data_IF_099321966837
#
_entry.id   IF_099321966837
#
_cell.length_a   1.000
_cell.length_b   1.000
_cell.length_c   1.000
_cell.angle_alpha   90.00
_cell.angle_beta   90.00
_cell.angle_gamma   90.00
#
_symmetry.space_group_name_H-M   'P 1'
#
loop_
_entity.id
_entity.type
_entity.pdbx_description
1 polymer ?
#
# COMPACT_ATOMS: atom_id res chain seq x y z
N UNK A 1 7.78 6.51 -0.88
CA UNK A 1 7.35 7.87 -0.09
C UNK A 1 6.42 8.95 -1.05
N UNK A 2 6.67 9.58 -1.88
CA UNK A 2 6.27 10.79 -3.11
C UNK A 2 4.95 10.45 -2.99
N UNK A 3 4.63 8.88 -4.06
CA UNK A 3 3.67 9.09 -4.56
C UNK A 3 2.32 8.39 -3.57
N UNK A 4 3.15 7.62 -2.47
CA UNK A 4 2.03 7.49 -0.97
C UNK A 4 1.47 9.03 -0.50
N UNK A 5 2.23 9.63 -0.78
CA UNK A 5 2.11 11.26 0.02
C UNK A 5 1.25 11.57 -1.00
N UNK A 6 0.65 11.44 -2.38
CA UNK A 6 0.36 12.24 -2.90
C UNK A 6 -1.31 11.69 -3.05
N UNK A 7 -1.57 10.12 -2.46
CA UNK A 7 -2.46 9.06 -1.81
C UNK A 7 -3.08 9.83 -0.68
N UNK A 8 -2.12 10.20 0.23
CA UNK A 8 -2.93 10.72 1.27
C UNK A 8 -3.29 12.11 1.20
N UNK A 9 -2.64 12.73 0.04
CA UNK A 9 -3.10 14.22 -0.23
C UNK A 9 -4.65 13.91 -0.74
N UNK A 10 -5.08 12.98 -1.04
CA UNK A 10 -6.22 13.10 -1.96
C UNK A 10 -5.44 13.45 -3.41
N UNK A 11 -4.75 13.39 -3.95
CA UNK A 11 -4.22 13.48 -5.35
C UNK A 11 -3.74 12.48 -6.70
N UNK A 12 -4.31 11.38 -5.72
CA UNK A 12 -4.54 10.42 -6.31
C UNK A 12 -5.09 9.30 -5.50
N UNK A 13 -6.05 8.24 -6.47
CA UNK A 13 -6.96 7.55 -5.85
C UNK A 13 -6.48 6.60 -5.10
N UNK A 14 -4.96 5.94 -5.59
CA UNK A 14 -4.65 4.45 -5.15
C UNK A 14 -3.31 4.33 -6.44
N UNK A 15 -2.44 3.77 -5.55
CA UNK A 15 -1.18 3.07 -6.04
C UNK A 15 -1.14 1.92 -5.85
N UNK A 16 -1.00 1.34 -6.94
CA UNK A 16 -0.92 -0.64 -6.70
C UNK A 16 0.98 -0.71 -7.59
N UNK A 17 1.55 -1.17 -6.44
CA UNK A 17 3.26 -1.70 -6.56
C UNK A 17 3.23 -3.29 -6.58
N UNK A 18 3.14 -3.80 -7.67
CA UNK A 18 3.67 -5.20 -8.38
C UNK A 18 5.37 -5.47 -8.49
N UNK A 19 5.97 -4.74 -7.48
CA UNK A 19 7.42 -4.92 -8.10
C UNK A 19 8.23 -5.76 -6.64
N UNK A 20 8.53 -6.99 -7.00
CA UNK A 20 8.89 -7.36 -5.95
C UNK A 20 10.81 -6.68 -5.13
N UNK A 21 10.78 -5.99 -5.56
CA UNK A 21 12.13 -5.37 -5.09
C UNK A 21 11.98 -4.23 -4.17
N UNK A 22 10.69 -4.03 -3.87
CA UNK A 22 10.45 -2.71 -3.24
C UNK A 22 11.24 -3.22 -1.30
N UNK A 23 11.66 -2.66 -1.33
CA UNK A 23 11.84 -2.55 0.81
C UNK A 23 10.87 -2.32 1.14
N UNK A 24 10.31 -2.75 2.53
CA UNK A 24 9.73 -1.96 3.35
C UNK A 24 10.49 -0.65 3.82
N UNK A 25 11.31 -0.67 4.17
CA UNK A 25 12.40 0.62 4.56
C UNK A 25 12.01 1.64 3.78
N UNK A 26 12.19 1.50 2.43
CA UNK A 26 11.66 2.51 1.58
C UNK A 26 10.48 3.40 0.86
N UNK A 27 9.71 2.40 2.29
CA UNK A 27 7.91 3.01 1.81
C UNK A 27 7.60 3.25 2.88
N UNK A 28 8.19 2.71 4.42
CA UNK A 28 7.11 2.56 5.52
C UNK A 28 6.89 4.38 6.07
N UNK A 29 7.72 5.15 5.75
CA UNK A 29 7.27 6.25 5.86
C UNK A 29 6.20 6.91 5.55
N UNK A 30 6.02 6.68 4.05
CA UNK A 30 5.47 7.03 3.32
C UNK A 30 3.58 6.56 3.60
N UNK A 31 3.75 5.09 3.92
CA UNK A 31 2.74 4.15 4.55
C UNK A 31 2.18 4.53 6.04
N UNK A 32 2.85 5.03 6.66
CA UNK A 32 2.42 5.72 7.96
C UNK A 32 1.68 7.16 7.75
N UNK A 33 2.41 7.76 6.79
CA UNK A 33 1.73 9.06 6.40
C UNK A 33 0.11 8.88 5.77
N UNK A 34 0.24 7.91 5.01
CA UNK A 34 -1.02 7.38 4.22
C UNK A 34 -1.96 7.00 5.12
N UNK A 35 -1.61 6.16 6.31
CA UNK A 35 -2.37 5.57 7.32
C UNK A 35 -2.78 6.39 8.16
N UNK A 36 -2.20 7.78 8.66
CA UNK A 36 -2.67 8.79 9.41
C UNK A 36 -3.76 9.80 8.64
N UNK A 37 -3.66 9.38 7.28
CA UNK A 37 -4.59 10.47 6.24
C UNK A 37 -5.94 9.58 6.19
N UNK A 38 -6.02 8.63 7.08
CA UNK A 38 -7.46 7.40 6.76
C UNK A 38 -7.22 6.47 5.63
N UNK A 39 -6.04 6.76 4.60
CA UNK A 39 -5.77 5.85 3.54
C UNK A 39 -5.19 4.00 4.30
N UNK A 40 -5.76 3.55 3.43
CA UNK A 40 -5.34 1.89 3.44
C UNK A 40 -4.43 1.34 2.24
N UNK A 41 -3.94 0.55 2.71
CA UNK A 41 -2.29 -0.77 2.21
C UNK A 41 -2.79 -1.34 2.43
N UNK A 42 -2.33 -2.80 1.72
CA UNK A 42 -2.91 -3.73 2.18
C UNK A 42 -1.78 -4.85 0.71
N UNK A 43 -1.50 -6.05 1.32
CA UNK A 43 -1.15 -7.16 0.10
C UNK A 43 -1.73 -7.54 -0.91
N UNK A 44 -1.45 -8.34 -2.22
CA UNK A 44 -1.92 -8.07 -3.51
C UNK A 44 -2.95 -9.04 -3.16
N UNK A 45 -3.04 -10.28 -2.19
CA UNK A 45 -4.17 -10.64 -1.78
C UNK A 45 -5.42 -10.45 -1.05
N UNK A 46 -4.88 -8.53 -0.64
CA UNK A 46 -5.66 -8.18 0.05
C UNK A 46 -5.85 -8.42 2.05
N UNK A 47 -4.58 -9.02 2.12
CA UNK A 47 -4.33 -9.22 3.54
C UNK A 47 -3.52 -7.95 4.22
N UNK A 48 -3.27 -7.35 5.60
CA UNK A 48 -3.09 -6.61 6.30
C UNK A 48 -1.09 -7.20 6.22
N UNK A 49 -0.53 -5.63 6.14
CA UNK A 49 0.79 -5.98 5.82
C UNK A 49 1.89 -5.69 7.31
N UNK A 50 1.78 -6.66 8.63
CA UNK A 50 2.64 -6.93 9.51
C UNK A 50 3.54 -7.86 9.11
N UNK A 51 4.60 -6.94 9.04
CA UNK A 51 5.86 -7.21 8.87
C UNK A 51 6.88 -6.58 9.46
N UNK A 52 8.19 -7.34 9.83
CA UNK A 52 9.20 -6.74 10.74
C UNK A 52 10.10 -5.69 9.86
N UNK A 53 9.79 -4.18 10.19
CA UNK A 53 10.90 -3.04 9.45
C UNK A 53 12.42 -3.79 9.26
N UNK A 54 12.52 -4.10 8.08
CA UNK A 54 13.75 -4.85 7.51
C UNK A 54 14.44 -4.47 6.40
N UNK A 55 15.72 -3.84 5.94
CA UNK A 55 16.15 -4.03 4.54
C UNK A 55 15.57 -5.60 3.83
N UNK A 56 15.57 -6.89 3.99
CA UNK A 56 15.25 -7.83 3.35
C UNK A 56 13.78 -7.80 3.37
N UNK A 57 12.72 -7.11 4.30
CA UNK A 57 11.67 -7.49 3.85
C UNK A 57 11.34 -6.64 2.61
N UNK A 58 10.74 -7.46 1.18
CA UNK A 58 10.51 -6.84 -0.06
C UNK A 58 8.87 -7.70 -0.05
N UNK A 59 8.13 -6.57 -0.39
CA UNK A 59 6.48 -7.11 -1.11
C UNK A 59 6.16 -6.15 -2.16
N UNK A 60 4.94 -6.81 -2.57
CA UNK A 60 3.70 -6.01 -3.63
C UNK A 60 3.24 -5.45 -2.64
N UNK A 61 2.50 -4.05 -2.70
CA UNK A 61 1.52 -3.84 -1.95
C UNK A 61 0.20 -2.86 -3.14
N UNK A 62 -0.82 -2.51 -2.31
CA UNK A 62 -1.81 -1.45 -2.54
C UNK A 62 -1.46 -0.61 -1.61
N UNK A 63 -1.56 0.75 -2.15
CA UNK A 63 -2.38 1.88 -1.09
C UNK A 63 -3.01 2.73 -1.81
N UNK A 64 -4.52 2.92 -1.30
CA UNK A 64 -5.22 3.64 -1.76
C UNK A 64 -6.56 4.40 -0.68
N UNK A 65 -7.29 5.36 -1.07
CA UNK A 65 -8.45 5.68 0.21
C UNK A 65 -9.62 4.68 0.31
N UNK A 66 -9.90 5.40 1.71
CA UNK A 66 -10.50 4.66 2.34
C UNK A 66 -11.91 3.66 1.66
N UNK A 67 -12.04 4.73 0.29
CA UNK A 67 -13.74 4.36 -0.50
C UNK A 67 -13.49 3.21 -1.35
N UNK A 68 -11.72 3.01 -2.22
CA UNK A 68 -11.21 2.29 -2.67
C UNK A 68 -11.12 0.93 -2.41
N UNK A 69 -10.96 0.82 -1.25
CA UNK A 69 -10.38 -0.73 -0.58
C UNK A 69 -11.15 -1.61 -0.72
N UNK A 70 -12.41 -1.87 -0.71
CA UNK A 70 -12.86 -2.71 -0.75
C UNK A 70 -13.19 -3.24 -2.17
N UNK A 71 -13.41 -2.23 -3.30
CA UNK A 71 -13.02 -2.60 -4.84
C UNK A 71 -11.85 -3.00 -5.02
N UNK A 72 -10.71 -2.69 -4.42
CA UNK A 72 -9.53 -3.30 -5.07
C UNK A 72 -8.90 -4.51 -3.97
N UNK A 73 -10.06 -4.95 -3.19
CA UNK A 73 -9.27 -6.28 -2.14
C UNK A 73 -10.20 -7.27 -3.31
N UNK A 74 -11.62 -6.78 -3.52
CA UNK A 74 -12.40 -8.22 -4.48
C UNK A 74 -11.64 -8.08 -5.97
N UNK A 75 -10.81 -7.07 -6.27
CA UNK A 75 -10.88 -7.56 -7.99
C UNK A 75 -9.37 -7.78 -7.74
N UNK A 76 -8.64 -7.87 -6.90
CA UNK A 76 -7.17 -8.29 -7.44
C UNK A 76 -7.24 -9.68 -6.56
N UNK A 77 -8.32 -9.75 -5.28
CA UNK A 77 -7.81 -11.50 -4.83
C UNK A 77 -8.20 -12.58 -5.61
N UNK A 78 -9.44 -12.07 -7.06
CA UNK A 78 -9.07 -12.99 -7.85
C UNK A 78 -8.19 -12.98 -8.94
N UNK A 79 -7.28 -12.71 -8.80
CA UNK A 79 -5.79 -13.04 -9.52
C UNK A 79 -4.81 -13.13 -8.91
N UNK A 80 -4.91 -13.57 -7.54
CA UNK A 80 -4.01 -13.52 -6.65
C UNK A 80 -4.13 -14.27 -5.45
#
# INVERSE_FOLDING_TARGET
ALTLCQVAKGSMEAFINLRESNRLVDVAAGLLILKEADGQFFSLEGNDIDQILSIDSKFPFVACNANLETFLKNELSSYY
#
